data_IF_566931887472
#
_entry.id   IF_566931887472
#
_cell.length_a   1.000
_cell.length_b   1.000
_cell.length_c   1.000
_cell.angle_alpha   90.00
_cell.angle_beta   90.00
_cell.angle_gamma   90.00
#
_symmetry.space_group_name_H-M   'P 1'
#
loop_
_entity.id
_entity.type
_entity.pdbx_description
1 polymer ?
#
# COMPACT_ATOMS: atom_id res chain seq x y z
N UNK A 1 14.64 -26.39 -19.20
CA UNK A 1 13.35 -25.90 -18.78
C UNK A 1 12.98 -24.81 -17.85
N UNK A 2 12.41 -23.75 -18.19
CA UNK A 2 12.30 -22.64 -17.33
C UNK A 2 10.95 -22.84 -16.79
N UNK A 3 10.65 -22.89 -15.59
CA UNK A 3 9.75 -22.95 -14.58
C UNK A 3 8.86 -21.71 -14.22
N UNK A 4 7.47 -21.27 -14.59
CA UNK A 4 7.08 -19.88 -14.38
C UNK A 4 6.93 -20.23 -12.63
N UNK A 5 8.19 -19.22 -12.12
CA UNK A 5 8.00 -18.71 -10.67
C UNK A 5 7.18 -18.15 -9.96
N UNK A 6 6.24 -17.85 -9.19
CA UNK A 6 5.58 -16.70 -8.89
C UNK A 6 5.85 -16.50 -7.41
N UNK A 7 5.81 -15.62 -7.36
CA UNK A 7 6.88 -14.91 -6.06
C UNK A 7 5.56 -13.80 -5.44
N UNK A 8 6.02 -13.52 -4.34
CA UNK A 8 5.34 -12.62 -3.82
C UNK A 8 5.83 -11.87 -2.37
N UNK A 9 6.14 -10.94 -2.46
CA UNK A 9 6.68 -9.80 -1.34
C UNK A 9 6.08 -8.52 -0.74
N UNK A 10 6.44 -7.97 0.47
CA UNK A 10 5.65 -6.88 1.06
C UNK A 10 6.81 -5.92 0.85
N UNK A 11 6.45 -4.67 0.08
CA UNK A 11 7.63 -3.66 -0.24
C UNK A 11 7.47 -2.55 0.42
N UNK A 12 6.09 -2.40 1.88
CA UNK A 12 5.91 -1.36 2.62
C UNK A 12 4.81 -2.24 3.27
N UNK A 13 4.21 -1.70 4.59
CA UNK A 13 3.54 -2.44 5.98
C UNK A 13 3.43 -1.47 6.84
N UNK A 14 2.32 -0.88 7.23
CA UNK A 14 1.89 -0.32 8.50
C UNK A 14 0.76 -1.21 9.08
N UNK A 15 1.10 -1.34 10.21
CA UNK A 15 0.14 -2.08 11.45
C UNK A 15 0.05 -0.89 12.51
N UNK A 16 -1.23 -0.50 12.57
CA UNK A 16 -2.00 0.50 13.90
C UNK A 16 -2.38 -0.35 14.45
N UNK A 17 -3.07 -0.30 15.80
CA UNK A 17 -3.88 -0.66 16.41
C UNK A 17 -4.84 0.80 17.35
N UNK A 18 -4.70 1.79 17.01
CA UNK A 18 -4.87 3.45 16.99
C UNK A 18 -6.48 3.48 17.00
N UNK A 19 -7.18 3.79 17.67
CA UNK A 19 -8.58 3.87 18.08
C UNK A 19 -9.55 2.46 17.35
N UNK A 20 -8.43 1.40 18.34
CA UNK A 20 -9.48 0.05 18.03
C UNK A 20 -9.60 -0.16 19.62
N UNK A 21 -10.33 -1.14 20.04
CA UNK A 21 -11.81 -1.29 19.28
C UNK A 21 -12.92 -0.21 18.44
N UNK A 22 -12.92 -0.16 16.90
CA UNK A 22 -14.24 0.64 16.51
C UNK A 22 -15.39 0.68 17.07
N UNK A 23 -15.88 1.08 17.83
CA UNK A 23 -17.22 1.19 18.55
C UNK A 23 -18.69 0.71 17.43
N UNK A 24 -19.46 0.00 17.79
CA UNK A 24 -20.12 -0.31 16.95
C UNK A 24 -21.27 0.53 16.59
N UNK A 25 -21.65 0.80 15.51
CA UNK A 25 -22.71 1.83 15.14
C UNK A 25 -21.70 2.88 14.67
N UNK A 26 -20.46 3.25 15.14
CA UNK A 26 -19.63 3.95 14.74
C UNK A 26 -18.95 4.06 12.92
N UNK A 27 -18.45 5.12 12.61
CA UNK A 27 -17.95 5.07 11.01
C UNK A 27 -16.41 5.48 11.50
N UNK A 28 -15.25 4.84 11.01
CA UNK A 28 -14.01 5.30 10.80
C UNK A 28 -13.44 5.58 9.91
N UNK A 29 -12.46 6.93 9.58
CA UNK A 29 -12.03 7.09 8.67
C UNK A 29 -10.50 7.41 8.75
N UNK A 30 -9.50 7.10 8.11
CA UNK A 30 -8.46 7.18 8.24
C UNK A 30 -7.46 7.20 7.07
N UNK A 31 -6.39 8.21 6.54
CA UNK A 31 -5.60 7.95 5.44
C UNK A 31 -4.25 7.67 6.08
N UNK A 32 -3.68 6.40 5.22
CA UNK A 32 -2.42 6.01 5.56
C UNK A 32 -1.87 6.44 4.33
N UNK A 33 -0.36 6.89 4.84
CA UNK A 33 0.52 7.14 3.98
C UNK A 33 1.39 5.80 3.98
N UNK A 34 2.08 4.93 2.80
CA UNK A 34 3.00 3.71 2.55
C UNK A 34 3.96 4.49 1.57
N UNK A 35 4.88 4.25 1.53
CA UNK A 35 6.17 4.44 0.58
C UNK A 35 6.95 3.14 0.07
N UNK A 36 6.79 2.94 -0.90
CA UNK A 36 7.04 1.62 -1.77
C UNK A 36 8.45 1.52 -1.57
N UNK A 37 10.04 0.43 -0.94
CA UNK A 37 10.72 1.26 -0.88
C UNK A 37 11.28 -0.79 -1.08
N UNK A 38 12.47 -0.98 -1.69
CA UNK A 38 12.91 -2.38 -1.72
C UNK A 38 13.23 -2.68 -0.23
N UNK A 39 12.27 -3.89 -0.03
CA UNK A 39 12.39 -4.71 1.41
C UNK A 39 13.62 -5.05 1.70
N UNK A 40 13.94 -5.06 3.37
CA UNK A 40 15.34 -6.26 3.88
C UNK A 40 15.57 -7.27 3.49
N UNK A 41 13.98 -8.07 2.89
CA UNK A 41 14.20 -9.11 2.21
C UNK A 41 15.00 -9.42 0.91
N UNK A 42 16.03 -10.14 0.78
CA UNK A 42 16.70 -10.06 -0.23
C UNK A 42 16.37 -11.01 -1.68
N UNK A 43 15.48 -12.01 -1.16
CA UNK A 43 15.09 -12.82 -2.47
C UNK A 43 13.61 -12.51 -3.37
N UNK A 44 13.76 -12.69 -4.76
CA UNK A 44 12.54 -12.76 -4.78
C UNK A 44 11.56 -11.34 -5.56
N UNK A 45 12.76 -10.04 -5.26
CA UNK A 45 12.01 -8.79 -5.55
C UNK A 45 12.36 -8.11 -6.87
N UNK A 46 11.65 -8.07 -7.68
CA UNK A 46 11.71 -7.41 -8.97
C UNK A 46 12.40 -5.82 -8.31
N UNK A 47 13.63 -5.55 -9.40
CA UNK A 47 14.04 -4.00 -9.48
C UNK A 47 14.61 -3.59 -10.72
N UNK A 48 14.36 -2.25 -10.34
CA UNK A 48 15.08 -1.88 -11.96
C UNK A 48 16.60 -1.87 -12.64
N UNK A 49 17.40 -2.18 -11.30
CA UNK A 49 18.80 -2.05 -12.07
C UNK A 49 18.91 -3.13 -10.77
N UNK A 50 20.72 -3.81 -10.27
CA UNK A 50 21.46 -4.48 -9.57
C UNK A 50 21.14 -4.14 -8.30
N UNK A 51 21.10 -5.42 -7.23
CA UNK A 51 20.23 -5.06 -5.55
C UNK A 51 21.63 -4.45 -5.39
N UNK A 52 22.55 -4.69 -5.75
CA UNK A 52 24.20 -4.26 -4.93
C UNK A 52 23.89 -2.74 -5.29
N UNK A 53 23.30 -2.14 -6.50
CA UNK A 53 23.66 -0.49 -6.66
C UNK A 53 22.55 0.22 -5.21
N UNK A 54 23.92 1.36 -4.87
CA UNK A 54 22.67 2.26 -3.74
C UNK A 54 21.85 3.36 -5.19
N UNK A 55 20.74 3.30 -4.35
CA UNK A 55 19.43 3.87 -5.04
C UNK A 55 18.44 2.74 -5.77
N UNK A 56 19.02 1.55 -5.68
CA UNK A 56 17.80 0.86 -7.02
C UNK A 56 16.51 1.06 -6.28
N UNK A 57 15.65 1.45 -7.28
CA UNK A 57 14.24 0.83 -7.32
C UNK A 57 13.60 -0.32 -7.49
N UNK A 58 12.37 -0.48 -6.74
CA UNK A 58 11.29 -1.43 -7.24
C UNK A 58 10.93 -1.20 -8.76
N UNK A 59 10.83 -2.47 -9.62
CA UNK A 59 10.76 -3.02 -10.62
C UNK A 59 9.03 -1.80 -11.15
N UNK A 60 8.92 -0.96 -12.41
CA UNK A 60 8.00 -0.35 -13.00
C UNK A 60 6.80 -1.96 -13.23
N UNK A 61 5.75 -1.45 -12.96
CA UNK A 61 4.71 -2.99 -13.28
C UNK A 61 4.32 -3.12 -14.62
N UNK A 62 4.81 -4.17 -14.92
CA UNK A 62 4.62 -4.54 -16.46
C UNK A 62 3.85 -5.90 -16.78
N UNK A 63 2.41 -5.21 -17.70
CA UNK A 63 1.51 -5.80 -18.10
C UNK A 63 1.32 -6.70 -18.98
N UNK A 64 0.41 -7.59 -19.58
CA UNK A 64 0.54 -8.12 -20.36
C UNK A 64 -0.55 -7.50 -21.70
N UNK A 65 -0.53 -7.16 -22.65
CA UNK A 65 -1.18 -6.58 -24.27
C UNK A 65 -2.77 -7.52 -24.08
N UNK A 66 -2.81 -8.63 -23.91
CA UNK A 66 -3.35 -9.59 -24.42
C UNK A 66 -4.09 -10.18 -23.45
N UNK A 67 -5.84 -10.29 -23.33
CA UNK A 67 -6.66 -10.93 -22.77
C UNK A 67 -6.00 -12.69 -22.50
N UNK A 68 -5.81 -13.24 -23.46
CA UNK A 68 -5.38 -14.40 -22.97
C UNK A 68 -4.04 -14.89 -22.55
N UNK A 69 -4.56 -15.99 -21.72
CA UNK A 69 -3.10 -16.58 -21.44
C UNK A 69 -2.16 -16.96 -21.95
N UNK A 70 -2.84 -17.41 -23.04
CA UNK A 70 -1.36 -18.16 -24.12
C UNK A 70 -0.66 -17.38 -24.72
N UNK A 71 -1.23 -16.18 -25.14
CA UNK A 71 -0.29 -14.98 -25.52
C UNK A 71 1.21 -14.46 -24.31
N UNK A 72 0.80 -14.79 -22.97
CA UNK A 72 1.80 -14.77 -22.22
C UNK A 72 3.29 -14.86 -23.28
N UNK A 73 4.32 -13.36 -22.66
CA UNK A 73 5.55 -13.78 -23.37
C UNK A 73 6.05 -14.54 -21.91
N UNK A 74 6.68 -16.18 -22.38
CA UNK A 74 7.30 -17.08 -20.99
C UNK A 74 8.45 -16.32 -20.60
N UNK A 75 9.46 -15.31 -21.41
CA UNK A 75 10.42 -15.28 -21.03
C UNK A 75 10.46 -13.91 -20.66
N UNK A 76 9.30 -13.37 -20.19
CA UNK A 76 9.17 -12.18 -19.45
C UNK A 76 8.87 -11.92 -18.02
N UNK A 77 8.91 -10.92 -17.35
CA UNK A 77 9.33 -10.82 -15.67
C UNK A 77 7.73 -10.06 -15.80
N UNK A 78 6.59 -10.48 -15.71
CA UNK A 78 5.65 -10.13 -15.00
C UNK A 78 5.16 -9.06 -13.57
N UNK A 79 5.79 -8.05 -13.36
CA UNK A 79 5.42 -7.36 -12.23
C UNK A 79 4.37 -6.41 -11.94
N UNK A 80 3.29 -6.77 -10.90
CA UNK A 80 2.27 -6.54 -10.40
C UNK A 80 2.25 -5.70 -8.97
N UNK A 81 1.67 -4.91 -8.53
CA UNK A 81 1.17 -4.55 -7.23
C UNK A 81 -0.33 -3.88 -6.89
N UNK A 82 -0.03 -4.52 -5.24
CA UNK A 82 -1.71 -4.13 -4.77
C UNK A 82 -1.67 -3.18 -3.33
N UNK A 83 -2.21 -2.96 -2.69
CA UNK A 83 -2.18 -2.73 -1.46
C UNK A 83 -3.24 -3.42 -0.58
N UNK A 84 -3.13 -3.92 0.24
CA UNK A 84 -3.97 -5.07 0.88
C UNK A 84 -4.23 -4.27 2.16
N UNK A 85 -5.42 -4.26 2.26
CA UNK A 85 -5.75 -3.28 3.42
C UNK A 85 -6.52 -4.64 4.89
N UNK A 86 -5.84 -4.81 5.48
CA UNK A 86 -6.67 -5.92 6.33
C UNK A 86 -6.95 -5.45 7.93
N UNK A 87 -8.32 -5.36 8.19
CA UNK A 87 -9.15 -5.26 9.23
C UNK A 87 -9.22 -6.57 10.49
N UNK A 88 -8.92 -6.58 11.74
CA UNK A 88 -8.97 -7.83 12.47
C UNK A 88 -10.20 -7.48 13.43
N UNK A 89 -10.93 -7.96 13.30
CA UNK A 89 -12.52 -8.23 13.70
C UNK A 89 -12.32 -8.90 15.16
N UNK A 90 -11.91 -8.67 16.22
CA UNK A 90 -12.16 -9.21 17.60
C UNK A 90 -11.66 -10.47 17.27
N UNK A 91 -11.82 -10.99 18.97
CA UNK A 91 -11.48 -12.56 18.69
C UNK A 91 -12.15 -13.36 18.43
N UNK A 92 -13.45 -13.36 18.12
CA UNK A 92 -14.46 -14.34 17.06
C UNK A 92 -14.70 -13.84 16.07
N UNK A 93 -14.28 -13.04 15.44
CA UNK A 93 -14.50 -11.95 13.85
C UNK A 93 -13.24 -12.33 13.18
N UNK A 94 -12.12 -12.72 13.01
CA UNK A 94 -11.04 -12.88 12.23
C UNK A 94 -10.73 -11.79 11.30
N UNK A 95 -10.19 -12.21 10.26
CA UNK A 95 -9.26 -10.70 9.32
C UNK A 95 -10.21 -10.75 8.63
N UNK A 96 -10.68 -9.34 7.79
CA UNK A 96 -11.23 -9.37 7.06
C UNK A 96 -10.21 -8.64 6.01
N UNK A 97 -10.56 -8.45 4.80
CA UNK A 97 -9.10 -8.13 3.51
C UNK A 97 -9.77 -7.69 2.23
N UNK A 98 -9.07 -6.46 2.37
CA UNK A 98 -9.36 -6.04 0.22
C UNK A 98 -7.86 -5.86 -0.19
N UNK A 99 -7.99 -6.02 -1.37
CA UNK A 99 -6.77 -5.63 -2.01
C UNK A 99 -7.31 -5.05 -3.43
N UNK A 100 -6.52 -3.45 -3.66
CA UNK A 100 -6.50 -3.03 -4.42
C UNK A 100 -5.51 -2.91 -5.04
N UNK A 101 -5.47 -3.26 -6.82
CA UNK A 101 -4.22 -3.33 -7.33
C UNK A 101 -4.07 -1.85 -8.01
N UNK A 102 -2.81 -1.31 -7.93
CA UNK A 102 -1.97 0.03 -8.49
C UNK A 102 -1.25 -0.40 -9.63
N UNK A 103 -0.75 0.31 -10.18
CA UNK A 103 0.60 0.79 -11.33
C UNK A 103 1.41 1.89 -10.48
N UNK A 104 2.90 0.94 -10.38
CA UNK A 104 3.94 1.98 -9.86
C UNK A 104 4.93 1.92 -11.37
N UNK A 105 5.66 3.31 -11.65
CA UNK A 105 6.17 3.26 -12.98
C UNK A 105 7.39 4.38 -12.26
N UNK A 106 8.56 4.26 -12.97
CA UNK A 106 9.80 4.98 -12.32
C UNK A 106 9.35 6.56 -13.52
N UNK A 107 9.30 7.37 -12.82
CA UNK A 107 9.83 8.68 -13.22
C UNK A 107 11.11 8.95 -13.90
N UNK A 108 11.44 9.25 -14.78
CA UNK A 108 12.49 9.75 -15.45
C UNK A 108 12.45 10.74 -14.99
N UNK A 109 13.02 11.22 -13.94
CA UNK A 109 13.57 12.46 -13.97
C UNK A 109 15.17 13.38 -14.45
N UNK A 110 14.96 13.66 -15.77
CA UNK A 110 15.62 14.34 -16.34
C UNK A 110 15.37 15.51 -16.49
N UNK A 111 14.40 16.60 -15.85
CA UNK A 111 14.45 17.52 -15.42
C UNK A 111 14.30 18.01 -13.97
N UNK A 112 15.73 18.97 -13.75
CA UNK A 112 16.22 19.31 -12.62
C UNK A 112 15.13 20.51 -12.22
N UNK A 113 13.85 20.28 -11.80
CA UNK A 113 12.79 21.16 -10.74
C UNK A 113 12.92 20.12 -9.12
N UNK A 114 13.30 20.48 -8.16
CA UNK A 114 12.95 19.97 -6.83
C UNK A 114 11.04 20.01 -7.28
N UNK A 115 10.44 19.20 -7.91
CA UNK A 115 8.86 18.56 -7.40
C UNK A 115 8.93 18.56 -5.68
N UNK A 116 8.48 19.39 -5.13
CA UNK A 116 8.05 19.45 -4.07
C UNK A 116 7.01 17.82 -3.55
N UNK A 117 7.49 17.15 -3.05
CA UNK A 117 6.63 15.47 -2.55
C UNK A 117 5.58 16.58 -1.82
N UNK A 118 4.49 16.23 -1.78
CA UNK A 118 3.70 17.17 -1.21
C UNK A 118 4.08 16.25 0.04
N UNK A 119 4.21 17.12 1.37
CA UNK A 119 4.68 16.93 2.15
C UNK A 119 2.81 16.72 3.20
N UNK A 120 2.15 15.93 2.79
CA UNK A 120 1.26 15.84 3.95
C UNK A 120 1.31 16.27 5.36
N UNK A 121 1.31 17.16 5.98
CA UNK A 121 1.76 18.19 7.03
C UNK A 121 -0.01 16.89 7.29
N UNK A 122 0.32 16.37 8.40
CA UNK A 122 -0.29 15.87 9.71
C UNK A 122 -1.13 16.66 10.40
N UNK A 123 -2.29 17.75 10.14
CA UNK A 123 -2.80 18.68 10.99
C UNK A 123 -3.90 17.41 11.76
N UNK A 124 -3.77 16.56 12.91
CA UNK A 124 -4.82 16.31 14.00
C UNK A 124 -5.72 17.49 14.17
N UNK A 125 -6.85 17.82 13.26
CA UNK A 125 -7.60 18.55 13.63
C UNK A 125 -8.66 17.25 14.91
N UNK A 126 -8.20 17.95 16.48
CA UNK A 126 -9.31 17.17 17.02
C UNK A 126 -10.58 18.05 17.10
N UNK A 127 -11.78 17.48 16.78
CA UNK A 127 -12.94 18.59 17.07
C UNK A 127 -13.39 17.54 18.07
N UNK A 128 -13.22 18.66 19.39
CA UNK A 128 -14.04 17.81 20.29
C UNK A 128 -15.63 18.83 20.06
N UNK A 129 -16.27 18.18 19.82
CA UNK A 129 -17.85 18.33 20.06
C UNK A 129 -18.06 18.53 21.17
N UNK A 130 -18.79 19.91 22.34
CA UNK A 130 -19.51 20.31 23.45
C UNK A 130 -20.70 19.37 23.52
N UNK A 131 -20.46 18.27 24.38
CA UNK A 131 -22.19 18.23 24.75
C UNK A 131 -22.96 19.28 25.85
N UNK A 132 -23.55 19.75 25.26
CA UNK A 132 -24.29 20.84 26.35
C UNK A 132 -25.53 19.52 26.82
N UNK A 133 -25.10 20.11 28.42
CA UNK A 133 -26.35 19.12 29.63
C UNK A 133 -27.07 20.41 29.09
N UNK A 134 -28.72 18.80 29.30
CA UNK A 134 -29.81 19.39 28.96
C UNK A 134 -30.10 19.90 30.52
N UNK A 135 -31.00 20.95 30.56
CA UNK A 135 -31.34 21.26 32.32
C UNK A 135 -32.73 20.45 32.26
N UNK A 136 -32.72 19.87 33.27
CA UNK A 136 -33.86 18.81 33.90
C UNK A 136 -34.58 20.31 34.37
N UNK A 137 -35.78 20.60 34.04
CA UNK A 137 -36.82 21.43 34.57
C UNK A 137 -37.97 21.10 35.39
N UNK A 138 -37.67 21.54 36.47
CA UNK A 138 -39.09 21.62 37.63
C UNK A 138 -39.18 20.17 38.44
#
# INVERSE_FOLDING_TARGET
MFSNGKFKNVVAAINTKDNCPIISGSTYEHTYGLVPTKSSTKNWIALEDSYTKSGTSLASSVMCSSTNPDDRNVFAIYVSYYVKVKLIVSVMGGEVSIKLPFTLMHTCDEADSPMEVPRIVYQRKSVVEEVKPEKDGT
#
